data_IF_918245719742
#
_entry.id   IF_918245719742
#
_cell.length_a   1.000
_cell.length_b   1.000
_cell.length_c   1.000
_cell.angle_alpha   90.00
_cell.angle_beta   90.00
_cell.angle_gamma   90.00
#
_symmetry.space_group_name_H-M   'P 1'
#
loop_
_entity.id
_entity.type
_entity.pdbx_description
1 polymer ?
#
# COMPACT_ATOMS: atom_id res chain seq x y z
N UNK A 1 -6.98 -23.43 -16.07
CA UNK A 1 -6.67 -22.76 -14.78
C UNK A 1 -5.89 -21.92 -14.19
N UNK A 2 -4.91 -22.55 -13.80
CA UNK A 2 -3.30 -21.79 -13.21
C UNK A 2 -3.04 -20.75 -14.36
N UNK A 3 -2.92 -20.76 -15.79
CA UNK A 3 -2.64 -19.98 -16.66
C UNK A 3 -3.46 -18.61 -16.73
N UNK A 4 -5.04 -19.00 -16.75
CA UNK A 4 -5.86 -18.26 -16.61
C UNK A 4 -5.98 -17.35 -15.93
N UNK A 5 -5.90 -17.74 -14.25
CA UNK A 5 -5.78 -16.92 -13.23
C UNK A 5 -4.41 -15.80 -13.21
N UNK A 6 -3.15 -16.16 -13.90
CA UNK A 6 -2.37 -15.63 -14.17
C UNK A 6 -2.59 -14.71 -14.95
N UNK A 7 -3.22 -15.18 -15.86
CA UNK A 7 -3.44 -14.37 -17.51
C UNK A 7 -4.65 -13.15 -16.72
N UNK A 8 -5.52 -13.41 -15.97
CA UNK A 8 -6.57 -12.29 -15.78
C UNK A 8 -6.24 -11.25 -14.67
N UNK A 9 -4.72 -11.87 -13.99
CA UNK A 9 -3.68 -11.11 -12.84
C UNK A 9 -3.28 -9.93 -13.55
N UNK A 10 -2.80 -10.79 -14.90
CA UNK A 10 -1.68 -9.25 -15.74
C UNK A 10 -2.76 -8.64 -16.25
N UNK A 11 -4.33 -8.69 -16.80
CA UNK A 11 -4.85 -7.94 -17.58
C UNK A 11 -5.06 -6.66 -16.27
N UNK A 12 -5.27 -7.15 -15.31
CA UNK A 12 -5.30 -5.90 -13.97
C UNK A 12 -4.20 -4.98 -14.30
N UNK A 13 -2.97 -5.78 -13.89
CA UNK A 13 -1.68 -5.15 -13.69
C UNK A 13 -1.22 -4.32 -15.39
N UNK A 14 -2.22 -4.61 -16.78
CA UNK A 14 -1.67 -3.89 -17.65
C UNK A 14 -3.00 -2.14 -17.64
N UNK A 15 -3.85 -2.68 -17.23
CA UNK A 15 -4.94 -1.78 -16.26
C UNK A 15 -4.22 -0.86 -15.33
N UNK A 16 -4.04 -1.42 -14.44
CA UNK A 16 -2.76 -0.29 -13.70
C UNK A 16 -1.89 0.88 -14.58
N UNK A 17 -1.51 0.25 -15.79
CA UNK A 17 -0.29 1.11 -16.42
C UNK A 17 1.08 1.10 -16.09
N UNK A 18 1.08 -0.84 -15.92
CA UNK A 18 2.68 -0.74 -15.61
C UNK A 18 3.89 -0.57 -16.44
N UNK A 19 3.52 -0.49 -17.76
CA UNK A 19 4.25 0.29 -18.79
C UNK A 19 4.82 1.64 -19.03
N UNK A 20 3.83 2.33 -18.23
CA UNK A 20 4.02 3.98 -17.99
C UNK A 20 5.34 4.32 -17.48
N UNK A 21 6.05 4.90 -17.71
CA UNK A 21 7.20 5.19 -16.62
C UNK A 21 7.46 5.81 -15.22
N UNK A 22 6.16 6.36 -15.01
CA UNK A 22 6.10 6.75 -13.49
C UNK A 22 4.79 5.88 -13.05
N UNK A 23 4.92 4.54 -13.33
CA UNK A 23 3.96 3.55 -13.01
C UNK A 23 4.43 2.43 -12.86
N UNK A 24 6.23 2.18 -13.16
CA UNK A 24 6.72 0.52 -13.47
C UNK A 24 6.46 0.11 -11.60
N UNK A 25 6.41 -1.04 -11.79
CA UNK A 25 6.31 -2.17 -11.31
C UNK A 25 7.81 -2.72 -10.78
N UNK A 26 8.88 -1.58 -10.21
CA UNK A 26 10.31 -2.20 -9.76
C UNK A 26 10.69 -3.35 -9.81
N UNK A 27 9.80 -3.65 -8.45
CA UNK A 27 9.93 -4.65 -7.80
C UNK A 27 9.70 -5.89 -8.45
N UNK A 28 8.52 -5.99 -9.04
CA UNK A 28 8.22 -7.24 -9.69
C UNK A 28 6.66 -7.23 -9.18
N UNK A 29 6.61 -8.95 -9.44
CA UNK A 29 5.83 -9.77 -8.43
C UNK A 29 6.05 -10.68 -7.28
N UNK A 30 5.45 -10.78 -6.43
CA UNK A 30 5.56 -11.48 -4.98
C UNK A 30 4.36 -12.44 -4.86
N UNK A 31 4.64 -13.86 -5.31
CA UNK A 31 3.58 -14.81 -4.95
C UNK A 31 3.73 -14.88 -3.61
N UNK A 32 2.49 -15.39 -2.74
CA UNK A 32 2.25 -15.58 -1.42
C UNK A 32 0.98 -16.36 -1.45
N UNK A 33 1.12 -17.03 0.04
CA UNK A 33 -0.05 -18.05 0.33
C UNK A 33 0.06 -19.68 -0.10
N UNK A 34 -0.83 -20.46 0.29
CA UNK A 34 -0.43 -21.61 -0.41
C UNK A 34 -0.62 -22.07 -1.68
N UNK A 35 -1.36 -21.16 -2.75
CA UNK A 35 -0.89 -21.27 -4.14
C UNK A 35 0.23 -21.08 -4.80
N UNK A 36 1.52 -20.68 -3.81
CA UNK A 36 2.23 -20.37 -4.28
C UNK A 36 3.31 -21.25 -4.41
N UNK A 37 2.82 -22.65 -3.52
CA UNK A 37 4.01 -23.26 -3.71
C UNK A 37 3.93 -24.78 -4.28
N UNK A 38 3.26 -24.14 -5.60
CA UNK A 38 3.05 -25.16 -6.83
C UNK A 38 3.89 -25.09 -7.78
N UNK A 39 4.84 -26.47 -8.05
CA UNK A 39 5.63 -26.45 -8.74
C UNK A 39 5.96 -25.78 -9.87
N UNK A 40 6.98 -24.97 -10.00
CA UNK A 40 7.14 -23.87 -11.62
C UNK A 40 6.31 -22.99 -12.00
N UNK A 41 5.07 -22.58 -10.52
CA UNK A 41 4.86 -21.32 -10.71
C UNK A 41 5.27 -19.87 -10.79
N UNK A 42 6.24 -19.62 -10.35
CA UNK A 42 7.16 -18.58 -10.37
C UNK A 42 7.97 -18.24 -11.87
N UNK A 43 8.26 -19.54 -12.66
CA UNK A 43 8.48 -19.64 -13.92
C UNK A 43 7.15 -19.39 -15.00
N UNK A 44 6.47 -19.52 -14.64
CA UNK A 44 5.12 -19.09 -15.22
C UNK A 44 4.75 -17.99 -15.29
N UNK A 45 4.55 -17.44 -14.21
CA UNK A 45 4.23 -16.10 -13.68
C UNK A 45 5.46 -15.12 -14.72
N UNK A 46 6.68 -15.35 -14.96
CA UNK A 46 7.73 -14.44 -15.31
C UNK A 46 7.83 -15.16 -16.89
N UNK A 47 7.31 -16.03 -17.76
CA UNK A 47 6.82 -16.39 -18.96
C UNK A 47 5.42 -15.35 -19.58
N UNK A 48 4.50 -15.35 -18.39
CA UNK A 48 3.38 -15.04 -19.24
C UNK A 48 3.40 -13.47 -18.81
N UNK A 49 4.31 -12.92 -17.72
CA UNK A 49 3.66 -11.62 -17.63
C UNK A 49 4.93 -10.71 -17.91
N UNK A 50 6.17 -11.43 -18.20
CA UNK A 50 7.48 -10.97 -18.38
C UNK A 50 8.32 -9.91 -16.92
N UNK A 51 7.37 -9.90 -16.15
CA UNK A 51 8.05 -9.52 -14.73
C UNK A 51 8.82 -10.30 -14.42
N UNK A 52 9.39 -9.64 -12.87
CA UNK A 52 10.74 -10.43 -12.29
C UNK A 52 9.62 -11.08 -11.25
N UNK A 53 9.72 -12.63 -10.57
CA UNK A 53 8.86 -12.65 -9.59
C UNK A 53 9.76 -13.94 -8.72
N UNK A 54 8.89 -13.34 -7.24
CA UNK A 54 9.56 -13.96 -6.49
C UNK A 54 8.66 -14.82 -5.13
N UNK A 55 8.86 -15.73 -4.50
CA UNK A 55 7.76 -16.53 -3.55
C UNK A 55 8.03 -15.45 -2.37
N UNK A 56 7.18 -14.75 -1.55
CA UNK A 56 7.01 -13.99 -0.59
C UNK A 56 6.84 -14.94 0.83
N UNK A 57 8.34 -14.74 1.74
CA UNK A 57 7.73 -15.86 3.06
C UNK A 57 7.80 -14.98 4.01
N UNK A 58 6.75 -15.00 5.26
CA UNK A 58 6.32 -14.16 6.38
C UNK A 58 7.68 -13.79 7.11
N UNK A 59 8.60 -14.89 7.10
CA UNK A 59 9.94 -15.10 8.48
C UNK A 59 10.72 -13.88 7.86
N UNK A 60 10.77 -13.18 7.19
CA UNK A 60 11.85 -11.99 6.96
C UNK A 60 11.81 -10.85 8.00
N UNK A 61 10.55 -10.93 8.72
CA UNK A 61 10.56 -9.49 9.87
C UNK A 61 10.20 -11.08 11.27
N UNK A 62 10.45 -12.34 11.32
CA UNK A 62 10.58 -12.94 12.24
C UNK A 62 11.63 -13.23 12.54
N UNK A 63 12.38 -12.92 13.88
CA UNK A 63 13.81 -13.53 13.99
C UNK A 63 13.61 -14.47 14.72
N UNK A 64 14.82 -14.88 13.56
CA UNK A 64 16.20 -16.16 13.96
C UNK A 64 15.70 -17.44 14.28
N UNK A 65 14.23 -18.53 14.84
CA UNK A 65 14.59 -19.32 15.25
C UNK A 65 13.01 -19.88 14.54
N UNK A 66 12.37 -18.96 13.99
CA UNK A 66 10.67 -19.46 13.65
C UNK A 66 10.93 -20.68 13.32
N UNK A 67 10.47 -22.01 13.45
CA UNK A 67 9.77 -23.19 13.23
C UNK A 67 9.99 -23.34 11.44
N UNK A 68 10.23 -24.04 10.87
CA UNK A 68 10.45 -24.04 9.32
C UNK A 68 8.73 -23.77 8.92
N UNK A 69 8.01 -24.58 9.50
CA UNK A 69 6.21 -24.71 9.43
C UNK A 69 6.24 -22.76 9.25
N UNK A 70 6.29 -22.53 10.18
CA UNK A 70 5.79 -21.07 10.41
C UNK A 70 6.12 -20.19 9.01
N UNK A 71 7.65 -20.44 8.94
CA UNK A 71 8.42 -19.72 7.64
C UNK A 71 7.58 -20.35 6.37
N UNK A 72 6.71 -20.60 6.00
CA UNK A 72 5.77 -21.08 5.25
C UNK A 72 4.78 -19.71 4.35
N UNK A 73 5.09 -19.91 3.11
CA UNK A 73 3.75 -18.60 2.28
C UNK A 73 2.52 -18.69 2.77
N UNK A 74 2.45 -20.04 2.88
CA UNK A 74 1.04 -20.15 3.47
C UNK A 74 0.19 -19.39 4.67
N UNK A 75 1.36 -18.95 5.93
CA UNK A 75 0.79 -18.23 6.77
C UNK A 75 0.90 -16.57 6.59
N UNK A 76 1.15 -16.27 5.49
CA UNK A 76 1.98 -14.81 5.11
C UNK A 76 0.79 -13.83 5.69
N UNK A 77 -0.41 -14.10 5.34
CA UNK A 77 -1.54 -13.17 5.77
C UNK A 77 -2.02 -13.25 7.49
N UNK A 78 -1.59 -14.41 7.85
CA UNK A 78 -1.82 -14.48 9.64
C UNK A 78 -0.88 -13.85 10.18
N UNK A 79 0.34 -13.67 9.61
CA UNK A 79 1.39 -13.36 10.37
C UNK A 79 1.80 -11.63 9.92
N UNK A 80 1.10 -10.98 8.49
CA UNK A 80 0.93 -9.83 9.01
C UNK A 80 0.04 -9.04 9.61
N UNK A 81 -1.53 -9.93 9.66
CA UNK A 81 -1.98 -8.99 10.12
C UNK A 81 -1.53 -9.22 12.15
N UNK A 82 -1.17 -10.20 12.40
CA UNK A 82 -0.31 -10.29 13.84
C UNK A 82 0.71 -9.12 13.88
N UNK A 83 1.14 -8.61 12.91
CA UNK A 83 2.21 -7.36 12.88
C UNK A 83 1.67 -6.07 12.69
N UNK A 84 0.54 -6.48 12.07
CA UNK A 84 -0.42 -5.32 12.01
C UNK A 84 -1.06 -4.16 13.54
N UNK A 85 -1.28 -5.70 14.23
CA UNK A 85 -2.26 -5.44 15.40
C UNK A 85 -1.05 -4.85 16.08
N UNK A 86 0.39 -5.65 16.68
CA UNK A 86 1.39 -5.39 17.58
C UNK A 86 1.72 -3.61 16.66
N UNK A 87 1.75 -3.01 15.72
CA UNK A 87 2.88 -2.13 14.99
C UNK A 87 1.13 -0.87 15.47
N UNK A 88 0.16 -1.28 15.73
CA UNK A 88 -1.29 -0.69 16.52
C UNK A 88 -1.23 -0.60 17.95
N UNK A 89 -1.16 -1.68 18.64
CA UNK A 89 -0.98 -1.58 19.88
C UNK A 89 0.50 -0.63 20.61
N UNK A 90 1.17 -0.44 19.64
CA UNK A 90 2.60 0.36 19.74
C UNK A 90 2.17 1.75 19.88
N UNK A 91 1.36 2.11 19.05
CA UNK A 91 1.10 3.14 18.69
C UNK A 91 -0.26 4.14 19.79
N UNK A 92 -0.65 3.18 20.47
CA UNK A 92 -1.54 3.27 20.96
C UNK A 92 -1.19 3.35 22.68
N UNK A 93 -0.27 3.07 22.91
CA UNK A 93 0.42 2.82 24.17
C UNK A 93 0.71 3.93 24.59
N UNK A 94 0.47 4.54 26.17
CA UNK A 94 1.30 5.96 26.12
C UNK A 94 3.09 6.16 25.84
N UNK A 95 2.91 7.05 25.10
CA UNK A 95 4.04 7.33 24.85
C UNK A 95 5.28 8.14 25.78
N UNK A 96 5.76 7.81 26.89
CA UNK A 96 6.76 7.89 27.56
C UNK A 96 7.72 8.25 26.64
N UNK A 97 7.97 9.54 26.52
CA UNK A 97 9.08 10.27 26.04
C UNK A 97 10.14 9.75 25.64
N UNK A 98 10.38 9.65 24.38
CA UNK A 98 11.96 9.36 23.71
C UNK A 98 11.66 9.98 22.41
N UNK A 99 12.52 11.43 22.06
CA UNK A 99 12.22 12.13 21.12
C UNK A 99 12.87 11.07 19.69
N UNK A 100 12.01 10.40 18.79
CA UNK A 100 12.31 9.89 17.72
C UNK A 100 12.95 11.02 16.43
N UNK A 101 13.94 11.44 16.37
CA UNK A 101 14.30 12.14 15.19
C UNK A 101 13.62 11.79 14.26
N UNK A 102 12.99 12.50 13.30
CA UNK A 102 12.16 12.34 11.88
C UNK A 102 13.01 12.35 10.64
N UNK A 103 13.02 11.12 10.10
CA UNK A 103 13.56 10.58 8.92
C UNK A 103 13.07 10.91 8.37
N UNK A 104 12.94 11.94 7.90
CA UNK A 104 12.05 12.73 6.15
C UNK A 104 12.42 11.86 4.66
N UNK A 105 11.24 10.88 4.36
CA UNK A 105 11.39 10.17 3.50
C UNK A 105 10.02 10.89 2.70
N UNK A 106 9.99 12.05 2.02
CA UNK A 106 9.73 12.07 0.68
C UNK A 106 8.13 11.45 0.62
N UNK A 107 6.93 12.32 1.07
CA UNK A 107 5.60 12.28 0.14
C UNK A 107 5.20 13.65 -0.53
N UNK A 108 6.06 13.31 -1.80
CA UNK A 108 5.71 14.20 -2.71
C UNK A 108 5.04 13.46 -4.57
N UNK A 109 3.60 12.95 -4.02
CA UNK A 109 3.08 13.05 -5.19
C UNK A 109 1.62 13.11 -5.35
N UNK A 110 1.93 15.08 -5.54
CA UNK A 110 0.83 15.13 -6.19
C UNK A 110 1.05 15.77 -7.84
N UNK A 111 0.61 15.15 -8.78
CA UNK A 111 0.10 15.29 -10.27
C UNK A 111 -1.12 15.25 -10.47
N UNK A 112 -1.76 16.35 -10.52
CA UNK A 112 -3.03 16.81 -11.81
C UNK A 112 -2.75 17.80 -12.04
N UNK A 113 -2.18 17.66 -13.38
CA UNK A 113 -2.04 18.68 -14.31
C UNK A 113 -3.52 18.65 -14.95
N UNK A 114 -4.39 19.60 -14.94
CA UNK A 114 -5.45 20.12 -15.84
C UNK A 114 -5.20 21.42 -16.04
N UNK A 115 -5.14 21.97 -17.52
CA UNK A 115 -4.38 22.55 -18.51
C UNK A 115 -5.70 23.86 -18.80
N UNK A 116 -6.07 24.47 -17.98
CA UNK A 116 -6.61 25.93 -18.82
C UNK A 116 -6.42 27.91 -18.03
N UNK A 117 -5.59 27.52 -19.47
CA UNK A 117 -5.11 29.36 -20.06
C UNK A 117 -5.55 30.86 -19.43
N UNK A 118 -4.95 31.78 -19.50
CA UNK A 118 -4.32 33.12 -19.98
C UNK A 118 -4.51 34.19 -18.26
N UNK A 119 -3.47 34.36 -18.44
CA UNK A 119 -2.73 36.19 -18.04
C UNK A 119 -2.61 36.83 -16.50
N UNK A 120 -1.91 37.82 -16.09
CA UNK A 120 -1.53 37.83 -14.92
C UNK A 120 -1.77 39.59 -14.15
N UNK A 121 -2.33 39.57 -12.88
CA UNK A 121 -2.62 40.30 -11.97
C UNK A 121 -2.26 39.62 -10.66
N UNK A 122 -1.49 41.35 -10.05
CA UNK A 122 -0.75 41.45 -8.84
C UNK A 122 -2.05 40.97 -7.40
N UNK A 123 -1.10 40.90 -6.11
CA UNK A 123 -2.03 39.91 -5.38
C UNK A 123 -3.04 40.51 -3.89
N UNK A 124 -3.68 40.06 -3.70
CA UNK A 124 -4.78 40.62 -2.20
C UNK A 124 -5.06 39.41 -1.51
N UNK A 125 -5.59 39.46 -0.36
CA UNK A 125 -4.97 38.36 1.12
C UNK A 125 -6.33 37.95 0.96
N UNK A 126 -6.79 36.54 1.32
CA UNK A 126 -7.83 35.88 1.27
C UNK A 126 -7.58 34.96 2.62
N UNK A 127 -8.47 35.19 3.55
CA UNK A 127 -8.38 34.42 4.91
C UNK A 127 -8.54 32.90 4.61
N UNK A 128 -8.26 32.52 6.06
CA UNK A 128 -8.00 30.98 6.01
C UNK A 128 -8.91 30.09 5.38
N UNK A 129 -8.34 28.95 4.38
CA UNK A 129 -9.66 28.11 4.28
C UNK A 129 -9.52 27.08 4.99
N UNK A 130 -10.79 26.69 6.17
CA UNK A 130 -10.88 25.24 7.01
C UNK A 130 -10.50 24.35 6.41
N UNK A 131 -10.09 23.61 6.73
CA UNK A 131 -9.20 22.18 6.48
C UNK A 131 -10.32 21.06 6.73
N UNK A 132 -10.28 20.02 5.98
CA UNK A 132 -10.93 19.11 5.71
C UNK A 132 -11.21 18.49 6.78
N UNK A 133 -10.18 18.54 7.93
CA UNK A 133 -10.96 17.83 8.97
C UNK A 133 -12.31 18.42 10.09
N UNK A 134 -12.15 19.72 9.68
CA UNK A 134 -12.95 20.97 10.53
C UNK A 134 -14.46 19.99 9.87
N UNK A 135 -14.55 20.03 8.23
CA UNK A 135 -15.67 19.52 7.46
C UNK A 135 -16.44 18.55 8.00
N UNK A 136 -15.49 17.80 7.69
CA UNK A 136 -15.62 16.22 8.47
C UNK A 136 -16.39 16.00 9.89
N UNK A 137 -15.61 17.04 10.75
CA UNK A 137 -16.34 16.90 11.74
C UNK A 137 -17.47 17.83 12.38
N UNK A 138 -17.71 18.25 11.58
CA UNK A 138 -18.96 19.53 11.54
C UNK A 138 -19.85 18.21 10.77
N UNK A 139 -20.07 17.29 9.88
CA UNK A 139 -21.15 17.02 9.18
C UNK A 139 -21.64 15.46 10.01
N UNK A 140 -19.82 14.91 10.87
CA UNK A 140 -20.24 13.87 12.00
C UNK A 140 -21.29 14.43 12.86
N UNK A 141 -21.09 15.67 13.57
CA UNK A 141 -22.05 16.08 14.64
C UNK A 141 -23.31 16.62 14.08
N UNK A 142 -24.10 17.04 12.79
CA UNK A 142 -25.03 17.49 12.28
C UNK A 142 -25.21 15.68 12.23
N UNK A 143 -25.27 14.67 11.46
CA UNK A 143 -25.42 13.40 11.33
C UNK A 143 -25.74 12.85 12.95
N UNK A 144 -24.78 13.21 14.25
CA UNK A 144 -25.37 12.88 15.35
C UNK A 144 -26.84 13.48 15.98
N UNK A 145 -26.81 14.72 15.44
CA UNK A 145 -27.55 15.96 16.48
C UNK A 145 -29.01 16.02 15.64
N UNK A 146 -29.37 15.54 14.19
CA UNK A 146 -30.45 14.93 13.44
C UNK A 146 -30.59 13.06 13.83
N UNK A 147 -30.15 12.44 14.63
CA UNK A 147 -30.56 11.01 14.56
C UNK A 147 -31.58 10.94 15.97
N UNK A 148 -31.78 12.28 16.30
CA UNK A 148 -32.70 11.97 17.56
C UNK A 148 -34.35 12.44 17.13
#
# INVERSE_FOLDING_TARGET
>A
RVVEIVEQVYVEIKNYGHDEQKKKLIAGIVLTGGGSQLKHLKQLVEYITGMDTRIGYPNEHLAGDSEEEIASPLYATAVGLLMKAVASDARNAPKIGLQEQDDSLAEDLEAETLEEDVQPTAPSPKAPRKNIFDVWSEKLKDFLDNAE
#
